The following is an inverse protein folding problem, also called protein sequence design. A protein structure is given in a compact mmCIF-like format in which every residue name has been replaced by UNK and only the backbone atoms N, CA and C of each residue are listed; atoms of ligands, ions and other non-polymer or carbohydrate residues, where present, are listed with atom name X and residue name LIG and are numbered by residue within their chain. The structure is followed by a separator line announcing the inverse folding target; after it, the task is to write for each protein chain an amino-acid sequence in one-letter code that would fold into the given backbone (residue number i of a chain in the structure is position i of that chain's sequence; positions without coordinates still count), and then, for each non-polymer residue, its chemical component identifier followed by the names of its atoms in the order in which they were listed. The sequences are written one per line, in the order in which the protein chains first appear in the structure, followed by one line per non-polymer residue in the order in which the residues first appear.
data_IF_840715375984
#
_entry.id   IF_840715375984
#
_cell.length_a   1.000
_cell.length_b   1.000
_cell.length_c   1.000
_cell.angle_alpha   90.00
_cell.angle_beta   90.00
_cell.angle_gamma   90.00
#
_symmetry.space_group_name_H-M   'P 1'
#
loop_
_entity.id
_entity.type
_entity.pdbx_description
1 polymer ?
#
# COMPACT_ATOMS: atom_id res chain seq x y z
N UNK A 1 14.87 23.18 -20.77
CA UNK A 1 14.91 22.16 -20.22
C UNK A 1 13.30 21.97 -19.54
N UNK A 2 12.90 22.72 -18.71
CA UNK A 2 11.71 22.62 -18.02
C UNK A 2 10.41 23.20 -18.83
N UNK A 3 10.88 24.09 -19.63
CA UNK A 3 9.49 24.61 -20.24
C UNK A 3 9.14 23.75 -21.49
N UNK A 4 10.03 22.94 -22.30
CA UNK A 4 9.85 21.58 -23.29
C UNK A 4 9.28 20.93 -22.52
N UNK A 5 9.25 20.23 -21.28
CA UNK A 5 8.70 19.17 -20.90
C UNK A 5 7.15 19.53 -20.48
N UNK A 6 6.99 20.72 -19.73
CA UNK A 6 5.59 21.43 -19.30
C UNK A 6 5.41 21.21 -20.79
N UNK A 7 5.40 21.73 -22.19
CA UNK A 7 4.66 22.17 -23.36
C UNK A 7 4.28 21.04 -23.68
N UNK A 8 5.39 19.52 -23.65
CA UNK A 8 5.02 18.25 -24.14
C UNK A 8 3.98 17.65 -23.36
N UNK A 9 4.01 17.73 -22.17
CA UNK A 9 2.74 17.26 -21.13
C UNK A 9 1.71 18.22 -21.61
N UNK A 10 1.72 19.49 -21.94
CA UNK A 10 0.49 19.73 -22.28
C UNK A 10 -0.18 19.42 -23.86
N UNK A 11 0.63 18.75 -24.79
CA UNK A 11 0.51 18.38 -25.53
C UNK A 11 0.23 17.32 -25.77
N UNK A 12 0.72 16.20 -24.79
CA UNK A 12 0.24 14.68 -24.48
C UNK A 12 -1.50 15.08 -24.39
N UNK A 13 -1.09 15.63 -23.23
CA UNK A 13 -3.02 15.52 -22.48
C UNK A 13 -3.66 16.05 -23.47
N UNK A 14 -3.10 17.00 -24.24
CA UNK A 14 -4.43 17.56 -25.46
C UNK A 14 -4.56 16.53 -26.59
N UNK A 15 -3.65 15.54 -26.91
CA UNK A 15 -3.76 14.76 -27.95
C UNK A 15 -5.05 13.41 -27.43
N UNK A 16 -4.28 13.11 -25.75
CA UNK A 16 -5.24 12.19 -24.90
C UNK A 16 -6.66 12.39 -24.71
N UNK A 17 -6.55 13.71 -24.48
CA UNK A 17 -8.02 14.98 -24.45
C UNK A 17 -8.70 14.77 -25.84
N UNK A 18 -8.20 14.38 -26.78
CA UNK A 18 -9.23 14.92 -28.14
C UNK A 18 -9.63 13.04 -28.37
N UNK A 19 -8.36 12.30 -28.02
CA UNK A 19 -8.72 10.39 -28.32
C UNK A 19 -9.71 10.35 -27.75
N UNK A 20 -9.75 10.52 -26.10
CA UNK A 20 -10.80 10.27 -25.33
C UNK A 20 -11.94 11.10 -25.73
N UNK A 21 -12.42 12.40 -26.48
CA UNK A 21 -13.57 13.09 -27.18
C UNK A 21 -14.21 12.41 -28.32
N UNK A 22 -12.76 11.85 -29.19
CA UNK A 22 -13.51 11.36 -30.34
C UNK A 22 -13.78 9.66 -30.40
N UNK A 23 -13.04 9.36 -28.73
CA UNK A 23 -13.74 8.02 -28.49
C UNK A 23 -14.98 7.59 -28.33
N UNK A 24 -15.40 9.33 -27.26
CA UNK A 24 -16.58 9.40 -26.54
C UNK A 24 -17.98 9.37 -27.68
N UNK A 25 -17.11 9.96 -28.82
CA UNK A 25 -18.41 10.70 -29.83
C UNK A 25 -18.50 9.19 -31.07
N UNK A 26 -17.46 8.93 -30.90
CA UNK A 26 -17.13 7.59 -31.98
C UNK A 26 -18.06 5.79 -31.33
N UNK A 27 -17.78 5.96 -29.82
CA UNK A 27 -17.90 4.84 -29.08
C UNK A 27 -18.57 4.85 -27.93
N UNK A 28 -20.31 6.11 -27.97
CA UNK A 28 -20.39 5.73 -26.58
C UNK A 28 -21.24 4.51 -26.04
N UNK A 29 -21.06 3.75 -26.60
CA UNK A 29 -21.47 2.32 -26.13
C UNK A 29 -20.55 1.92 -25.18
N UNK A 30 -19.29 1.88 -25.91
CA UNK A 30 -17.64 1.25 -25.86
C UNK A 30 -17.30 2.03 -23.83
N UNK A 31 -17.97 3.13 -23.39
CA UNK A 31 -17.95 3.50 -22.24
C UNK A 31 -18.75 3.18 -21.51
N UNK A 32 -19.34 2.09 -22.03
CA UNK A 32 -20.66 1.00 -21.35
C UNK A 32 -19.78 -0.36 -20.60
N UNK A 33 -18.56 -0.47 -21.04
CA UNK A 33 -17.88 -1.72 -20.93
C UNK A 33 -16.93 -1.37 -20.53
N UNK A 34 -17.09 -1.55 -18.86
CA UNK A 34 -15.98 -1.92 -18.11
C UNK A 34 -14.36 -2.93 -18.91
N UNK A 35 -14.06 -2.13 -19.38
CA UNK A 35 -12.74 -3.41 -19.75
C UNK A 35 -11.25 -2.78 -19.05
N UNK A 36 -10.99 -1.32 -18.87
CA UNK A 36 -9.74 -0.88 -18.72
C UNK A 36 -8.94 -1.40 -17.21
N UNK A 37 -10.39 -1.32 -16.53
CA UNK A 37 -9.27 -1.72 -15.32
C UNK A 37 -9.06 -3.26 -15.05
N UNK A 38 -10.59 -4.05 -15.65
CA UNK A 38 -10.44 -5.49 -15.74
C UNK A 38 -9.32 -6.02 -16.57
N UNK A 39 -8.84 -5.78 -17.14
CA UNK A 39 -7.91 -5.80 -18.17
C UNK A 39 -6.62 -5.93 -17.69
N UNK A 40 -5.96 -4.23 -17.41
CA UNK A 40 -4.87 -4.25 -16.28
C UNK A 40 -4.80 -4.74 -15.17
N UNK A 41 -5.75 -5.66 -14.37
CA UNK A 41 -6.21 -6.56 -13.63
C UNK A 41 -5.90 -7.47 -13.71
N UNK A 42 -5.79 -8.04 -14.59
CA UNK A 42 -5.35 -9.45 -15.28
C UNK A 42 -4.23 -9.26 -15.74
N UNK A 43 -3.04 -8.35 -16.68
CA UNK A 43 -2.03 -7.97 -16.83
C UNK A 43 -1.44 -8.43 -15.50
N UNK A 44 -1.77 -7.58 -14.88
CA UNK A 44 -0.68 -7.52 -13.33
C UNK A 44 -0.85 -8.69 -12.47
N UNK A 45 -2.21 -9.55 -12.76
CA UNK A 45 -2.29 -10.89 -12.43
C UNK A 45 -1.46 -11.82 -13.29
N UNK A 46 -1.30 -11.85 -14.45
CA UNK A 46 -0.24 -12.58 -15.11
C UNK A 46 1.15 -12.18 -15.11
N UNK A 47 1.31 -10.80 -15.03
CA UNK A 47 2.81 -10.22 -14.50
C UNK A 47 3.19 -10.98 -12.91
N UNK A 48 2.31 -11.10 -12.08
CA UNK A 48 3.04 -11.70 -10.95
C UNK A 48 3.47 -12.96 -11.12
N UNK A 49 2.22 -13.59 -11.72
CA UNK A 49 2.40 -15.15 -12.16
C UNK A 49 3.60 -15.27 -12.77
N UNK A 50 3.65 -14.93 -13.99
CA UNK A 50 5.07 -15.23 -14.52
C UNK A 50 5.85 -14.53 -14.23
N UNK A 51 6.31 -13.02 -14.71
CA UNK A 51 7.40 -12.49 -14.37
C UNK A 51 7.68 -12.04 -13.05
N UNK A 52 7.05 -12.67 -11.86
CA UNK A 52 7.53 -13.16 -10.60
C UNK A 52 7.60 -14.19 -9.52
N UNK A 53 6.95 -15.14 -10.51
CA UNK A 53 7.02 -16.96 -9.98
C UNK A 53 6.14 -16.59 -8.81
N UNK A 54 4.89 -15.85 -8.86
CA UNK A 54 4.24 -16.01 -7.42
C UNK A 54 2.77 -16.72 -7.88
N UNK A 55 2.05 -17.23 -6.69
CA UNK A 55 0.68 -18.04 -7.62
C UNK A 55 -0.48 -17.23 -6.21
N UNK A 56 -1.23 -17.45 -6.30
CA UNK A 56 -2.54 -17.39 -5.34
C UNK A 56 -2.85 -18.10 -4.81
N UNK A 57 -3.15 -17.86 -3.50
CA UNK A 57 -3.44 -19.14 -2.92
C UNK A 57 -4.48 -18.45 -1.60
N UNK A 58 -5.30 -19.18 -1.23
CA UNK A 58 -6.34 -18.41 -0.11
C UNK A 58 -6.84 -19.77 1.12
N UNK A 59 -6.63 -19.25 2.48
CA UNK A 59 -6.12 -19.77 3.52
C UNK A 59 -7.34 -19.76 4.41
N UNK A 60 -8.24 -20.66 4.64
CA UNK A 60 -9.71 -20.73 5.66
C UNK A 60 -8.90 -20.88 6.79
N UNK A 61 -9.23 -19.53 7.53
CA UNK A 61 -8.68 -19.43 8.91
C UNK A 61 -9.73 -19.74 10.10
N UNK A 62 -10.83 -19.73 9.56
CA UNK A 62 -12.32 -20.16 10.69
C UNK A 62 -13.34 -20.32 9.40
N UNK A 63 -14.64 -20.41 10.54
CA UNK A 63 -15.86 -20.08 9.33
C UNK A 63 -16.34 -18.66 8.78
N UNK A 64 -15.50 -17.76 9.23
CA UNK A 64 -15.89 -16.67 8.76
C UNK A 64 -14.70 -15.86 8.19
N UNK A 65 -13.55 -16.26 7.96
CA UNK A 65 -12.62 -15.78 7.78
C UNK A 65 -11.97 -15.87 6.57
N UNK A 66 -11.22 -15.58 5.81
CA UNK A 66 -10.54 -16.48 4.35
C UNK A 66 -9.52 -14.80 4.40
N UNK A 67 -8.46 -15.32 4.20
CA UNK A 67 -6.92 -14.72 4.48
C UNK A 67 -6.23 -15.48 2.34
N UNK A 68 -6.62 -14.37 1.21
CA UNK A 68 -6.04 -14.57 0.26
C UNK A 68 -4.40 -13.77 0.12
N UNK A 69 -3.64 -14.56 -0.49
CA UNK A 69 -2.49 -14.37 -1.00
C UNK A 69 -1.73 -14.63 -2.13
N UNK A 70 -0.94 -13.57 -2.41
CA UNK A 70 -0.18 -13.71 -3.21
C UNK A 70 1.30 -14.80 -2.88
N UNK A 71 1.86 -15.57 -2.75
CA UNK A 71 2.43 -16.49 -2.06
C UNK A 71 4.07 -16.85 -3.18
N UNK A 72 5.18 -17.57 -2.98
CA UNK A 72 5.87 -18.05 -3.89
C UNK A 72 5.06 -19.03 -4.35
N UNK A 73 5.59 -19.84 -6.59
CA UNK A 73 5.10 -21.04 -6.85
C UNK A 73 5.97 -21.63 -5.70
N UNK A 74 7.14 -21.27 -6.00
CA UNK A 74 8.47 -22.49 -5.04
C UNK A 74 8.90 -22.09 -4.16
N UNK A 75 8.96 -22.06 -2.82
CA UNK A 75 10.17 -21.69 -2.07
C UNK A 75 11.28 -21.98 -2.28
N UNK A 76 11.94 -21.17 -1.61
CA UNK A 76 13.53 -20.91 -2.01
C UNK A 76 14.53 -21.18 -0.48
N UNK A 77 14.55 -22.29 -0.18
CA UNK A 77 15.28 -22.00 1.16
C UNK A 77 16.40 -21.59 1.52
N UNK A 78 17.21 -21.07 0.60
CA UNK A 78 17.96 -19.89 0.60
C UNK A 78 17.86 -18.72 0.52
N UNK A 79 16.50 -18.01 0.71
CA UNK A 79 16.32 -16.68 0.46
C UNK A 79 15.43 -16.90 1.71
N UNK A 80 15.42 -15.70 2.49
CA UNK A 80 14.53 -15.01 3.67
C UNK A 80 13.23 -14.86 2.61
N UNK A 81 12.48 -14.94 3.90
CA UNK A 81 10.63 -14.68 3.68
C UNK A 81 10.54 -13.48 3.82
N UNK A 82 9.62 -12.61 2.54
CA UNK A 82 9.46 -11.30 3.48
C UNK A 82 7.89 -10.96 2.85
N UNK A 83 7.33 -10.81 3.95
CA UNK A 83 5.81 -10.34 3.52
C UNK A 83 5.77 -8.71 3.17
N UNK A 84 4.51 -8.35 2.22
CA UNK A 84 4.81 -7.05 1.69
C UNK A 84 3.07 -6.86 2.10
N UNK A 85 2.79 -5.90 2.66
CA UNK A 85 1.73 -5.25 3.09
C UNK A 85 0.98 -3.91 2.78
N UNK A 86 -0.33 -4.16 1.60
CA UNK A 86 -0.82 -2.93 0.98
C UNK A 86 -1.48 -1.75 1.97
N UNK A 87 -1.34 -0.62 1.43
CA UNK A 87 -2.09 0.72 2.11
C UNK A 87 -3.78 0.54 1.55
N UNK A 88 -4.37 1.84 2.11
CA UNK A 88 -5.82 2.18 0.93
C UNK A 88 -5.62 2.17 -0.25
N UNK A 89 -6.57 2.34 -1.12
CA UNK A 89 -6.59 2.93 -2.62
C UNK A 89 -6.74 1.85 -3.67
N UNK A 90 -6.03 0.68 -3.64
CA UNK A 90 -6.16 -0.01 -4.21
C UNK A 90 -5.43 -2.03 -3.59
N UNK A 91 -5.50 -3.22 -4.38
CA UNK A 91 -4.89 -4.11 -3.74
C UNK A 91 -3.71 -3.90 -3.96
N UNK A 92 -3.36 -5.10 -3.51
CA UNK A 92 -1.53 -5.40 -3.23
C UNK A 92 -1.17 -5.03 -5.05
N UNK A 93 -1.69 -5.86 -6.18
CA UNK A 93 -1.07 -5.73 -7.44
C UNK A 93 -0.96 -4.34 -7.63
N UNK A 94 -1.89 -3.72 -7.65
CA UNK A 94 -1.71 -2.06 -8.30
C UNK A 94 -0.51 -1.28 -7.60
N UNK A 95 -0.18 -1.57 -5.96
CA UNK A 95 0.67 -0.93 -4.99
C UNK A 95 1.65 -1.63 -5.63
N UNK A 96 2.10 -2.56 -5.54
CA UNK A 96 3.90 -3.22 -5.63
C UNK A 96 4.08 -3.47 -7.29
N UNK A 97 3.60 -2.99 -7.98
CA UNK A 97 4.08 -3.26 -9.69
C UNK A 97 5.73 -3.39 -9.81
N UNK A 98 6.37 -2.51 -9.04
CA UNK A 98 7.59 -1.61 -9.51
C UNK A 98 8.37 -2.68 -8.14
N UNK A 99 7.63 -2.93 -7.56
CA UNK A 99 8.18 -3.81 -5.77
C UNK A 99 8.86 -5.22 -6.18
N UNK A 100 7.67 -6.14 -7.11
CA UNK A 100 7.27 -7.37 -6.60
C UNK A 100 8.35 -8.08 -7.44
N UNK A 101 8.98 -7.37 -8.50
CA UNK A 101 9.41 -8.21 -9.35
C UNK A 101 11.05 -8.49 -8.68
N UNK A 102 11.56 -7.11 -8.45
CA UNK A 102 13.00 -7.10 -7.81
C UNK A 102 13.13 -7.58 -6.40
N UNK A 103 12.28 -7.18 -5.61
CA UNK A 103 11.81 -8.07 -4.09
C UNK A 103 12.01 -9.34 -4.68
N UNK A 104 11.27 -10.21 -5.31
CA UNK A 104 11.01 -11.61 -5.70
C UNK A 104 12.42 -12.36 -6.31
N UNK A 105 13.30 -11.35 -6.56
CA UNK A 105 14.79 -12.29 -7.20
C UNK A 105 15.61 -12.54 -5.42
N UNK A 106 15.19 -11.50 -4.58
CA UNK A 106 16.16 -11.44 -3.20
C UNK A 106 15.54 -12.56 -2.07
N UNK A 107 14.02 -13.03 -2.00
CA UNK A 107 13.21 -13.24 -1.44
C UNK A 107 11.75 -14.03 -1.63
N UNK A 108 11.43 -14.91 -0.80
CA UNK A 108 10.19 -15.43 -0.85
C UNK A 108 9.10 -14.53 -0.43
N UNK A 109 8.14 -13.88 -1.67
CA UNK A 109 7.57 -13.07 -1.17
C UNK A 109 5.64 -13.41 -0.79
N UNK A 110 5.36 -12.64 0.20
CA UNK A 110 3.95 -13.17 0.94
C UNK A 110 3.21 -11.87 0.47
N UNK A 111 2.44 -11.80 -0.21
CA UNK A 111 1.29 -10.43 -0.32
C UNK A 111 0.11 -10.85 -0.37
N UNK A 112 -0.12 -10.80 0.92
CA UNK A 112 -1.75 -11.09 1.52
C UNK A 112 -2.98 -9.53 0.91
N UNK A 113 -3.87 -9.55 0.56
CA UNK A 113 -4.92 -9.10 0.46
C UNK A 113 -5.17 -9.22 1.52
N UNK A 114 -5.55 -7.35 1.71
CA UNK A 114 -5.90 -7.23 3.49
C UNK A 114 -7.35 -7.21 3.16
N UNK A 115 -8.48 -7.57 4.77
CA UNK A 115 -9.86 -8.07 4.49
C UNK A 115 -10.38 -6.52 4.17
N UNK A 116 -11.44 -6.96 3.54
CA UNK A 116 -12.41 -6.07 2.76
C UNK A 116 -10.96 -5.34 1.23
N UNK A 117 -10.33 -5.97 0.88
CA UNK A 117 -9.48 -5.66 -0.22
C UNK A 117 -9.13 -6.96 -0.59
N UNK A 118 -8.66 -6.93 -2.03
CA UNK A 118 -8.61 -7.87 -3.05
C UNK A 118 -10.00 -9.12 -2.84
N UNK A 119 -9.43 -10.21 -2.19
CA UNK A 119 -10.30 -11.34 -2.28
C UNK A 119 -10.30 -11.71 -0.47
N UNK A 120 -9.70 -11.17 0.05
CA UNK A 120 -10.28 -11.88 1.16
C UNK A 120 -11.43 -11.09 2.17
N UNK A 121 -11.88 -12.03 2.71
CA UNK A 121 -13.21 -12.05 3.47
C UNK A 121 -13.06 -12.16 4.90
N UNK A 122 -14.04 -11.41 5.43
CA UNK A 122 -14.92 -11.43 6.87
C UNK A 122 -16.06 -11.73 7.09
N UNK A 123 -16.40 -12.26 8.32
CA UNK A 123 -17.86 -11.76 8.88
C UNK A 123 -17.87 -11.23 9.96
N UNK A 124 -17.05 -11.96 10.69
CA UNK A 124 -16.07 -10.84 11.51
C UNK A 124 -16.67 -9.69 12.34
N UNK A 125 -17.19 -8.83 13.06
CA UNK A 125 -17.63 -7.29 12.85
C UNK A 125 -15.68 -6.93 13.28
N UNK A 126 -15.41 -7.53 13.97
CA UNK A 126 -13.89 -6.85 14.29
C UNK A 126 -13.09 -6.04 13.03
N UNK A 127 -12.70 -4.55 13.33
CA UNK A 127 -12.27 -3.57 12.78
C UNK A 127 -10.91 -3.37 12.53
N UNK A 128 -10.40 -3.44 13.67
CA UNK A 128 -9.15 -3.21 14.23
C UNK A 128 -8.12 -3.91 13.34
N UNK A 129 -7.18 -3.07 13.52
CA UNK A 129 -5.33 -3.51 12.55
C UNK A 129 -5.07 -4.19 13.74
N UNK A 130 -5.18 -4.64 14.56
CA UNK A 130 -4.88 -5.67 15.43
C UNK A 130 -5.48 -7.03 15.07
N UNK A 131 -7.00 -7.16 14.45
CA UNK A 131 -7.92 -8.13 13.76
C UNK A 131 -7.06 -8.41 12.72
N UNK A 132 -6.76 -7.32 11.69
CA UNK A 132 -5.96 -7.39 10.20
C UNK A 132 -4.89 -8.29 10.69
N UNK A 133 -3.97 -7.56 11.46
CA UNK A 133 -2.57 -8.58 11.76
C UNK A 133 -2.80 -10.18 12.28
N UNK A 134 -3.58 -9.94 13.27
CA UNK A 134 -4.01 -11.42 13.71
C UNK A 134 -4.42 -12.56 12.27
N UNK A 135 -5.16 -12.26 11.65
CA UNK A 135 -6.00 -12.45 10.29
C UNK A 135 -4.73 -12.87 9.50
N UNK A 136 -3.68 -11.99 9.12
CA UNK A 136 -2.11 -12.01 8.48
C UNK A 136 -1.44 -13.05 8.71
N UNK A 137 -1.25 -12.81 9.97
CA UNK A 137 -0.43 -13.84 10.69
C UNK A 137 -0.82 -15.45 11.10
N UNK A 138 -2.23 -15.82 11.00
CA UNK A 138 -2.66 -16.78 10.90
C UNK A 138 -2.89 -17.17 9.63
N UNK A 139 -2.66 -16.08 8.51
CA UNK A 139 -2.65 -16.87 7.00
C UNK A 139 -1.37 -17.50 6.80
N UNK A 140 -0.55 -16.50 7.52
CA UNK A 140 1.18 -16.74 7.20
C UNK A 140 1.64 -18.38 7.62
N UNK A 141 0.95 -18.31 9.11
CA UNK A 141 1.25 -20.07 9.71
C UNK A 141 0.49 -21.02 9.08
N UNK A 142 -0.68 -20.94 8.13
CA UNK A 142 -1.15 -21.82 7.01
C UNK A 142 -1.16 -22.11 6.15
N UNK A 143 0.40 -21.43 5.68
CA UNK A 143 1.27 -21.05 4.39
C UNK A 143 2.20 -21.69 4.90
N UNK A 144 2.54 -22.33 6.13
CA UNK A 144 3.85 -22.67 6.58
C UNK A 144 4.96 -21.86 7.01
N UNK A 145 4.75 -20.60 7.31
CA UNK A 145 5.93 -19.51 7.18
C UNK A 145 5.86 -18.97 8.75
N UNK A 146 6.91 -19.81 9.28
CA UNK A 146 6.94 -19.68 10.72
C UNK A 146 7.75 -18.27 11.10
N UNK A 147 8.43 -17.56 10.29
CA UNK A 147 9.52 -16.91 10.32
C UNK A 147 9.63 -15.75 9.35
N UNK A 148 9.35 -14.67 9.21
CA UNK A 148 9.21 -13.32 8.05
C UNK A 148 10.42 -12.26 8.78
N UNK A 149 10.46 -11.34 7.73
CA UNK A 149 10.73 -9.60 7.53
C UNK A 149 9.03 -9.17 7.18
N UNK A 150 9.23 -7.99 7.17
CA UNK A 150 7.85 -7.20 7.16
C UNK A 150 8.06 -5.90 6.29
N UNK A 151 7.63 -5.82 5.14
CA UNK A 151 7.58 -4.17 4.23
C UNK A 151 6.27 -3.96 4.07
N UNK A 152 5.72 -2.92 4.85
CA UNK A 152 4.41 -2.36 5.04
C UNK A 152 4.27 -0.83 4.59
N UNK A 153 3.11 -0.34 3.96
CA UNK A 153 3.11 1.06 3.66
C UNK A 153 1.62 1.58 4.11
N UNK A 154 1.67 2.89 4.41
CA UNK A 154 0.33 3.48 5.06
C UNK A 154 -0.37 2.34 5.70
N UNK A 155 -1.45 1.74 5.17
CA UNK A 155 -2.52 1.54 6.19
C UNK A 155 -1.74 0.36 6.66
N UNK A 156 -1.16 -0.28 5.48
CA UNK A 156 -0.35 -1.67 6.10
C UNK A 156 0.72 -1.61 6.82
N UNK A 157 1.36 -0.25 7.08
CA UNK A 157 2.41 -0.11 8.33
C UNK A 157 1.68 0.16 9.93
N UNK A 158 0.34 0.18 9.66
CA UNK A 158 -0.58 -0.08 11.38
C UNK A 158 -0.43 -1.64 11.36
N UNK A 159 -1.03 -2.56 10.47
CA UNK A 159 -1.11 -3.70 10.62
C UNK A 159 0.39 -4.55 10.71
N UNK A 160 1.64 -4.25 9.82
CA UNK A 160 2.86 -4.62 10.03
C UNK A 160 3.08 -4.53 11.29
N UNK A 161 2.96 -3.54 12.25
CA UNK A 161 3.52 -2.72 13.63
C UNK A 161 2.95 -3.89 14.63
N UNK A 162 1.33 -3.97 14.07
CA UNK A 162 0.56 -5.09 15.35
C UNK A 162 1.29 -6.01 15.14
N UNK A 163 1.49 -6.79 13.98
CA UNK A 163 2.45 -8.11 13.61
C UNK A 163 3.29 -8.17 14.51
N UNK A 164 4.14 -7.38 14.55
CA UNK A 164 5.23 -7.09 15.58
C UNK A 164 5.13 -7.29 17.14
N UNK A 165 4.14 -6.00 16.56
CA UNK A 165 3.89 -6.50 18.56
C UNK A 165 3.61 -7.67 19.06
N UNK A 166 2.46 -8.27 18.06
CA UNK A 166 1.98 -9.51 18.85
C UNK A 166 2.25 -10.70 18.50
N UNK A 167 3.10 -11.02 17.28
CA UNK A 167 4.02 -11.89 17.14
C UNK A 167 5.51 -11.78 17.13
N UNK A 168 6.44 -11.55 18.26
CA UNK A 168 7.55 -10.89 18.21
C UNK A 168 8.19 -12.31 17.51
N UNK A 169 8.15 -13.55 18.06
CA UNK A 169 9.11 -14.64 17.47
C UNK A 169 8.68 -14.64 15.57
N UNK A 170 7.62 -13.76 15.00
CA UNK A 170 7.30 -14.45 13.67
C UNK A 170 7.68 -13.14 13.10
N UNK A 171 8.24 -12.55 13.71
CA UNK A 171 8.54 -11.02 12.99
C UNK A 171 10.18 -10.90 13.31
N UNK A 172 10.90 -10.97 12.07
CA UNK A 172 12.69 -10.35 12.46
C UNK A 172 12.89 -9.32 11.93
N UNK A 173 12.31 -8.63 11.22
CA UNK A 173 12.48 -7.04 10.97
C UNK A 173 11.40 -6.44 10.41
N UNK A 174 11.22 -5.11 10.88
CA UNK A 174 9.98 -4.06 10.31
C UNK A 174 10.79 -3.24 9.48
N UNK A 175 10.02 -2.79 8.15
CA UNK A 175 10.08 -2.20 7.57
C UNK A 175 8.54 -1.33 6.97
N UNK A 176 8.46 0.58 7.75
CA UNK A 176 7.49 0.88 7.85
C UNK A 176 7.01 2.37 6.75
N UNK A 177 6.91 2.00 5.58
CA UNK A 177 6.56 3.07 4.78
C UNK A 177 5.70 3.95 4.87
N UNK A 178 6.05 4.84 5.45
CA UNK A 178 4.73 6.51 5.61
C UNK A 178 3.19 5.86 5.63
N UNK A 179 3.44 5.78 6.86
CA UNK A 179 2.45 5.55 8.22
C UNK A 179 2.68 6.15 9.71
N UNK A 180 1.42 6.09 9.55
CA UNK A 180 0.91 7.31 10.99
C UNK A 180 1.20 6.36 12.31
N UNK A 181 1.54 5.42 12.60
CA UNK A 181 1.54 4.86 13.74
C UNK A 181 2.45 5.36 14.80
N UNK A 182 1.77 5.34 15.99
CA UNK A 182 2.26 6.20 16.97
C UNK A 182 1.70 7.97 16.77
N UNK A 183 0.86 8.04 16.13
CA UNK A 183 0.46 9.33 16.19
C UNK A 183 -1.13 9.44 16.88
N UNK A 184 -1.24 11.14 17.30
CA UNK A 184 -2.60 10.75 18.68
C UNK A 184 -3.98 11.04 17.77
N UNK A 185 -5.36 10.81 18.10
CA UNK A 185 -5.84 11.35 17.41
C UNK A 185 -5.80 12.89 16.82
N UNK A 186 -5.20 13.66 17.77
CA UNK A 186 -5.60 14.99 17.64
C UNK A 186 -4.09 15.26 16.45
N UNK A 187 -3.23 14.71 16.41
CA UNK A 187 -2.30 14.77 15.60
C UNK A 187 -3.34 14.18 13.80
N UNK A 188 -3.71 13.36 13.81
CA UNK A 188 -4.49 12.75 12.62
C UNK A 188 -5.54 14.01 12.70
N UNK A 189 -6.40 14.32 13.20
CA UNK A 189 -7.27 15.17 13.14
C UNK A 189 -6.59 16.57 12.46
N UNK A 190 -5.52 16.92 13.00
CA UNK A 190 -5.08 18.08 12.40
C UNK A 190 -4.63 18.24 11.34
N UNK A 191 -3.99 16.95 10.62
CA UNK A 191 -2.88 16.82 9.80
C UNK A 191 -4.38 16.80 8.78
N UNK A 192 -5.87 16.04 8.86
CA UNK A 192 -6.79 16.23 8.01
C UNK A 192 -7.31 17.61 7.57
N UNK A 193 -7.26 18.29 8.88
CA UNK A 193 -7.66 19.66 8.57
C UNK A 193 -6.58 20.46 7.39
N UNK A 194 -5.19 20.05 7.92
CA UNK A 194 -4.29 20.94 6.72
C UNK A 194 -4.48 19.98 5.51
N UNK A 195 -4.82 18.79 4.89
CA UNK A 195 -5.22 18.23 3.87
C UNK A 195 -6.35 18.93 2.94
N UNK A 196 -7.14 19.41 3.84
CA UNK A 196 -8.40 20.14 3.43
C UNK A 196 -9.35 19.06 2.73
N UNK A 197 -9.85 18.02 3.07
CA UNK A 197 -10.89 16.87 3.08
C UNK A 197 -10.90 15.83 4.58
N UNK A 198 -11.87 15.55 4.34
CA UNK A 198 -12.18 14.29 5.10
C UNK A 198 -11.42 12.92 4.88
N UNK A 199 -10.88 12.13 5.94
CA UNK A 199 -10.03 10.85 5.55
C UNK A 199 -11.15 9.82 5.06
N UNK A 200 -12.41 9.54 5.01
CA UNK A 200 -13.12 9.22 4.25
C UNK A 200 -13.05 9.40 2.75
N UNK A 201 -13.11 10.86 2.45
CA UNK A 201 -13.38 10.98 1.18
C UNK A 201 -11.82 10.75 0.50
N UNK A 202 -10.90 11.00 1.35
CA UNK A 202 -9.60 10.79 1.10
C UNK A 202 -9.32 9.28 0.40
N UNK A 203 -9.34 8.77 1.20
CA UNK A 203 -8.95 6.87 1.81
C UNK A 203 -9.81 6.34 0.63
N UNK A 204 -11.50 6.17 0.35
CA UNK A 204 -11.91 5.97 0.13
C UNK A 204 -13.20 6.56 -1.14
N UNK A 205 -12.63 7.30 -2.33
CA UNK A 205 -13.41 7.64 -3.10
C UNK A 205 -14.47 7.40 -3.86
N UNK A 206 -15.24 7.99 -4.20
CA UNK A 206 -16.59 7.79 -4.83
C UNK A 206 -16.89 8.19 -5.61
N UNK A 207 -15.77 9.20 -6.54
CA UNK A 207 -16.14 9.65 -7.76
C UNK A 207 -14.62 9.90 -8.05
N UNK A 208 -14.40 9.92 -9.74
CA UNK A 208 -13.03 10.35 -10.05
C UNK A 208 -12.78 11.53 -9.63
N UNK A 209 -12.90 12.72 -8.94
CA UNK A 209 -12.46 13.87 -8.85
C UNK A 209 -11.69 13.36 -7.23
N UNK A 210 -12.38 12.71 -6.18
CA UNK A 210 -12.11 12.25 -5.02
C UNK A 210 -10.73 11.32 -5.43
N UNK A 211 -10.17 10.49 -6.57
CA UNK A 211 -9.47 9.91 -6.61
C UNK A 211 -8.64 10.39 -7.34
N UNK A 212 -8.97 11.75 -8.22
CA UNK A 212 -7.31 12.35 -8.85
C UNK A 212 -6.76 13.10 -6.80
N UNK A 213 -7.43 13.66 -6.48
CA UNK A 213 -7.63 13.82 -5.17
C UNK A 213 -6.13 13.07 -4.29
N UNK A 214 -6.98 12.09 -3.99
CA UNK A 214 -5.97 10.96 -3.62
C UNK A 214 -4.49 10.84 -4.20
N UNK A 215 -4.73 10.40 -5.01
CA UNK A 215 -3.57 10.74 -6.05
C UNK A 215 -1.98 11.56 -6.15
N UNK A 216 -3.24 12.62 -6.59
CA UNK A 216 -2.23 14.38 -6.06
C UNK A 216 -2.19 14.58 -4.76
N UNK A 217 -2.29 14.17 -3.92
CA UNK A 217 -1.56 14.23 -2.62
C UNK A 217 -1.32 12.54 -2.21
N UNK A 218 -1.26 12.11 -2.00
CA UNK A 218 -0.11 10.91 -2.63
C UNK A 218 1.02 10.64 -2.93
N UNK A 219 1.23 11.29 -4.47
CA UNK A 219 1.97 10.94 -5.07
C UNK A 219 2.54 12.79 -5.89
N UNK A 220 3.89 12.72 -5.28
CA UNK A 220 4.60 13.67 -5.60
C UNK A 220 5.06 14.42 -7.00
N UNK A 221 5.53 13.20 -7.50
CA UNK A 221 6.14 12.97 -9.01
C UNK A 221 4.74 12.77 -10.08
N UNK A 222 5.55 12.82 -11.46
CA UNK A 222 4.16 13.05 -12.13
C UNK A 222 3.24 11.80 -12.71
N UNK A 223 2.49 11.49 -12.26
CA UNK A 223 1.47 10.52 -12.98
C UNK A 223 0.94 10.88 -14.16
N UNK A 224 0.94 9.70 -15.31
CA UNK A 224 0.11 9.86 -15.90
C UNK A 224 -1.46 9.64 -16.09
N UNK A 225 -2.02 9.32 -14.57
CA UNK A 225 -3.05 8.72 -14.38
C UNK A 225 -3.98 10.03 -13.71
N UNK A 226 -3.07 10.94 -13.16
CA UNK A 226 -3.41 12.87 -13.43
C UNK A 226 -4.82 12.69 -14.63
N UNK A 227 -4.33 12.56 -15.92
CA UNK A 227 -4.83 12.85 -16.90
C UNK A 227 -5.70 11.83 -17.89
N UNK A 228 -5.77 10.49 -16.63
CA UNK A 228 -7.14 8.90 -17.34
C UNK A 228 -8.24 10.19 -17.29
N UNK A 229 -9.28 9.87 -18.44
CA UNK A 229 -10.41 10.36 -18.37
C UNK A 229 -11.39 9.28 -17.12
N UNK A 230 -12.45 10.49 -16.90
CA UNK A 230 -13.25 10.10 -16.02
C UNK A 230 -13.93 9.08 -15.60
N UNK A 231 -14.16 8.04 -16.99
CA UNK A 231 -14.70 6.72 -17.34
C UNK A 231 -13.67 5.61 -16.57
N UNK A 232 -12.33 6.41 -16.99
CA UNK A 232 -11.12 4.75 -16.31
C UNK A 232 -11.01 5.14 -15.02
N UNK A 233 -11.13 6.09 -14.36
CA UNK A 233 -10.96 6.80 -12.67
C UNK A 233 -12.36 5.92 -12.42
N UNK A 234 -13.61 6.14 -12.74
CA UNK A 234 -15.04 5.30 -12.08
C UNK A 234 -15.06 3.77 -12.76
N UNK A 235 -14.34 3.30 -13.51
CA UNK A 235 -14.00 1.99 -13.49
C UNK A 235 -12.87 1.15 -12.11
N UNK A 236 -12.41 1.98 -12.10
CA UNK A 236 -11.04 1.76 -10.76
C UNK A 236 -11.66 1.88 -9.33
N UNK A 237 -12.73 2.71 -9.40
CA UNK A 237 -13.45 2.93 -8.04
C UNK A 237 -14.50 2.06 -7.94
N UNK A 238 -15.33 1.58 -9.33
CA UNK A 238 -15.66 0.54 -8.75
C UNK A 238 -15.29 -1.10 -8.69
N UNK A 239 -14.32 -0.51 -9.27
CA UNK A 239 -13.07 -2.53 -8.96
C UNK A 239 -12.73 -1.89 -7.76
N UNK A 240 -12.02 -1.34 -6.95
CA UNK A 240 -10.86 -1.48 -6.22
C UNK A 240 -11.94 -0.24 -4.52
N UNK A 241 -12.54 0.33 -5.13
CA UNK A 241 -13.28 0.92 -3.75
C UNK A 241 -14.53 0.58 -3.45
N UNK A 242 -15.02 0.47 -4.38
CA UNK A 242 -17.06 0.26 -4.46
C UNK A 242 -17.09 -1.48 -3.60
N UNK A 243 -16.59 -2.37 -3.91
CA UNK A 243 -16.20 -3.34 -3.22
C UNK A 243 -15.97 -3.54 -2.10
N UNK A 244 -17.03 -4.21 -1.68
CA UNK A 244 -16.77 -4.25 0.53
C UNK A 244 -16.87 -3.25 0.70
N UNK A 245 -17.11 -1.78 0.46
CA UNK A 245 -17.07 -0.41 0.21
C UNK A 245 -17.91 -0.11 1.81
N UNK A 246 -18.72 -0.93 2.47
CA UNK A 246 -18.80 -0.91 4.02
C UNK A 246 -17.85 -1.34 4.94
N UNK A 247 -17.52 -2.21 5.02
CA UNK A 247 -16.10 -2.83 5.25
C UNK A 247 -14.77 -2.65 5.20
N UNK A 248 -14.72 -1.46 4.57
CA UNK A 248 -13.60 -0.77 4.42
C UNK A 248 -14.20 0.70 4.58
N UNK A 249 -15.02 1.71 4.73
CA UNK A 249 -15.43 2.40 5.81
C UNK A 249 -15.63 2.23 7.21
N UNK A 250 -15.58 1.51 7.65
CA UNK A 250 -15.63 0.89 8.85
C UNK A 250 -14.29 0.91 9.42
N UNK A 251 -13.45 0.42 8.79
CA UNK A 251 -11.87 0.04 9.39
C UNK A 251 -11.35 1.47 9.35
N UNK A 252 -11.91 2.12 8.19
CA UNK A 252 -11.74 3.87 8.52
C UNK A 252 -11.68 4.48 9.33
N UNK A 253 -13.33 4.34 10.22
CA UNK A 253 -13.31 5.07 11.56
C UNK A 253 -13.00 4.29 12.26
N UNK A 254 -13.06 2.98 12.29
CA UNK A 254 -12.29 2.29 13.33
C UNK A 254 -10.75 3.19 14.03
N UNK A 255 -9.88 3.30 12.67
CA UNK A 255 -8.64 4.00 12.77
C UNK A 255 -9.19 5.38 13.58
N UNK A 256 -9.77 6.25 12.72
CA UNK A 256 -9.58 7.60 12.91
C UNK A 256 -10.41 7.82 14.18
N UNK A 257 -10.89 6.81 15.17
CA UNK A 257 -11.89 6.64 16.44
C UNK A 257 -10.62 5.76 17.72
N UNK A 258 -9.94 5.21 17.29
CA UNK A 258 -8.66 4.67 18.02
C UNK A 258 -7.62 5.27 18.83
N UNK A 259 -7.59 5.82 19.67
CA UNK A 259 -6.90 5.63 20.68
C UNK A 259 -5.55 5.00 20.63
N UNK A 260 -5.70 3.56 20.29
CA UNK A 260 -4.80 2.44 20.93
C UNK A 260 -3.54 2.61 19.69
N UNK A 261 -3.06 3.68 18.83
CA UNK A 261 -2.24 3.96 17.71
C UNK A 261 -1.34 4.70 19.03
N UNK A 262 -1.53 5.66 19.48
CA UNK A 262 -0.67 6.23 20.66
C UNK A 262 0.24 5.14 21.79
N UNK A 263 -0.86 4.34 22.04
CA UNK A 263 -0.41 3.49 23.22
C UNK A 263 0.66 2.36 22.44
N UNK A 264 0.89 2.60 21.31
CA UNK A 264 1.94 1.22 20.79
C UNK A 264 2.59 0.96 21.37
N UNK A 265 2.69 -0.29 22.05
CA UNK A 265 4.45 -0.70 22.88
C UNK A 265 5.80 -0.67 21.78
N UNK A 266 6.54 -0.70 22.10
CA UNK A 266 7.73 -0.18 21.74
C UNK A 266 8.37 -1.71 20.89
N UNK A 267 8.09 -2.11 19.62
CA UNK A 267 8.84 -3.51 18.60
C UNK A 267 10.30 -3.56 19.04
N UNK A 268 10.60 -4.72 19.21
CA UNK A 268 11.87 -5.18 19.18
C UNK A 268 13.12 -5.84 18.58
N UNK A 269 12.40 -5.78 17.43
CA UNK A 269 12.81 -6.12 16.10
C UNK A 269 13.65 -4.61 15.53
N UNK A 270 14.55 -5.40 14.71
CA UNK A 270 15.23 -4.16 14.40
C UNK A 270 14.43 -2.92 13.14
N UNK A 271 14.18 -2.16 13.01
CA UNK A 271 13.28 -1.44 12.51
C UNK A 271 14.25 -0.53 11.64
N UNK A 272 13.33 -0.24 10.27
CA UNK A 272 13.69 1.05 9.11
C UNK A 272 11.92 1.59 8.94
N UNK A 273 12.17 2.88 9.18
CA UNK A 273 11.39 3.60 8.65
C UNK A 273 11.87 4.40 7.13
N UNK A 274 11.12 4.43 6.46
CA UNK A 274 11.28 4.92 5.01
C UNK A 274 10.19 6.55 4.95
N UNK A 275 10.24 7.40 4.72
CA UNK A 275 9.59 8.34 4.15
C UNK A 275 10.08 9.28 3.25
N UNK A 276 8.82 9.47 2.36
CA UNK A 276 9.35 11.04 1.44
C UNK A 276 9.17 12.00 2.16
N UNK A 277 10.10 13.68 1.41
CA UNK A 277 10.44 14.53 2.19
C UNK A 277 9.20 15.09 1.96
N UNK A 278 7.64 15.16 0.89
CA UNK A 278 7.12 15.50 0.51
C UNK A 278 5.37 14.99 0.89
N UNK A 279 5.44 14.05 1.49
CA UNK A 279 4.57 13.61 2.22
C UNK A 279 3.40 14.44 2.56
N UNK A 280 2.24 14.71 2.10
CA UNK A 280 0.64 15.35 2.28
C UNK A 280 0.32 14.48 3.48
N UNK A 281 -0.06 12.97 3.24
CA UNK A 281 -0.48 12.14 4.22
C UNK A 281 -0.26 12.53 5.56
N UNK A 282 0.93 11.84 5.81
CA UNK A 282 1.62 11.93 7.23
C UNK A 282 2.90 12.34 7.10
N UNK A 283 2.62 13.45 7.81
CA UNK A 283 4.21 14.33 7.63
C UNK A 283 5.25 13.63 8.00
N UNK A 284 6.35 14.18 7.48
CA UNK A 284 7.54 13.75 8.16
C UNK A 284 8.20 13.48 9.29
N UNK A 285 7.28 14.17 10.52
CA UNK A 285 7.58 14.82 11.55
C UNK A 285 6.98 13.51 12.43
N UNK A 286 5.53 12.24 12.05
CA UNK A 286 5.93 11.64 12.39
C UNK A 286 6.16 10.54 12.20
N UNK A 287 7.69 10.45 11.36
CA UNK A 287 8.69 9.16 11.21
C UNK A 287 9.64 9.69 12.11
N UNK A 288 9.70 11.14 12.56
CA UNK A 288 10.93 11.28 13.92
C UNK A 288 9.88 11.30 15.21
N UNK A 289 9.00 11.54 14.92
CA UNK A 289 8.03 10.83 16.32
C UNK A 289 8.32 9.19 16.64
N UNK A 290 7.68 8.30 15.85
CA UNK A 290 8.10 7.19 15.77
C UNK A 290 9.45 6.37 16.50
N UNK A 291 10.47 7.21 15.60
CA UNK A 291 12.24 6.69 16.01
C UNK A 291 12.64 6.90 17.12
N UNK A 292 11.89 8.19 17.41
CA UNK A 292 12.07 8.59 18.97
C UNK A 292 11.76 7.36 20.05
N UNK A 293 10.25 6.77 19.62
CA UNK A 293 9.28 5.91 20.63
C UNK A 293 10.31 4.25 20.19
N UNK A 294 11.08 4.60 18.97
CA UNK A 294 11.44 2.91 18.56
C UNK A 294 12.54 2.99 19.48
N UNK A 295 13.11 3.99 19.13
CA UNK A 295 15.12 4.11 20.46
C UNK A 295 15.96 3.49 19.41
N UNK A 296 17.13 2.96 19.71
CA UNK A 296 18.28 3.05 19.01
C UNK A 296 17.92 1.35 17.79
N UNK A 297 17.53 0.74 18.02
CA UNK A 297 17.08 -0.18 17.15
C UNK A 297 16.23 0.13 15.60
N UNK A 298 15.31 1.60 15.84
CA UNK A 298 15.11 2.23 14.51
C UNK A 298 16.26 3.09 14.34
N UNK A 299 15.98 3.23 12.37
CA UNK A 299 16.21 4.06 11.60
C UNK A 299 15.52 4.33 10.94
N UNK A 300 16.16 5.97 10.14
CA UNK A 300 14.48 6.60 9.99
C UNK A 300 15.44 7.18 7.94
N UNK A 301 14.91 6.78 6.95
CA UNK A 301 15.14 6.95 5.94
C UNK A 301 14.77 8.01 4.88
N UNK A 302 15.18 9.08 4.31
CA UNK A 302 14.41 10.17 3.86
C UNK A 302 14.76 9.95 2.47
N UNK A 303 13.62 9.67 2.00
CA UNK A 303 13.67 9.77 -0.02
C UNK A 303 13.34 11.02 -0.38
N UNK A 304 14.43 11.94 -1.06
CA UNK A 304 13.98 13.13 -1.57
C UNK A 304 12.91 13.08 -2.79
N UNK A 305 12.07 14.18 -2.72
CA UNK A 305 11.76 14.61 -3.78
C UNK A 305 10.53 13.47 -4.14
N UNK A 306 9.93 12.95 -2.61
CA UNK A 306 9.00 11.35 -2.75
C UNK A 306 7.81 12.03 -1.79
N UNK A 307 6.34 11.84 -2.65
CA UNK A 307 5.15 12.07 -1.39
C UNK A 307 4.97 10.87 -0.55
N UNK A 308 3.65 10.27 -0.14
CA UNK A 308 3.20 9.65 0.48
C UNK A 308 3.62 8.25 -0.39
N UNK A 309 3.24 8.14 -1.50
CA UNK A 309 3.61 6.54 -2.55
C UNK A 309 4.49 6.70 -2.82
N UNK A 310 5.90 6.40 -1.48
CA UNK A 310 7.31 6.11 -1.95
C UNK A 310 7.38 4.97 -2.93
N UNK A 311 6.61 4.02 -2.86
CA UNK A 311 6.64 2.61 -3.79
C UNK A 311 6.21 3.13 -4.97
N UNK A 312 6.02 4.27 -5.67
CA UNK A 312 5.81 4.94 -6.83
C UNK A 312 6.78 6.24 -7.31
N UNK A 313 7.04 7.40 -6.63
CA UNK A 313 7.85 8.10 -6.98
C UNK A 313 9.19 7.98 -6.66
N UNK A 314 9.76 6.64 -6.06
CA UNK A 314 10.90 6.16 -6.03
C UNK A 314 11.42 5.25 -5.70
N UNK A 315 10.68 3.79 -6.61
CA UNK A 315 10.62 2.75 -6.71
C UNK A 315 11.69 1.91 -6.78
N UNK A 316 13.27 1.95 -7.37
CA UNK A 316 14.42 2.04 -7.15
C UNK A 316 15.17 1.86 -6.05
N UNK A 317 14.96 3.56 -5.72
CA UNK A 317 15.14 3.97 -3.80
C UNK A 317 14.84 3.16 -2.68
N UNK A 318 13.77 2.91 -3.01
CA UNK A 318 12.84 2.11 -1.96
C UNK A 318 13.13 0.47 -1.53
N UNK A 319 13.37 -0.11 -3.05
CA UNK A 319 13.87 -1.58 -3.02
C UNK A 319 15.10 -1.84 -2.80
N UNK A 320 16.10 -0.92 -3.03
CA UNK A 320 17.31 -0.98 -2.71
C UNK A 320 18.03 -0.74 -1.10
N UNK A 321 16.61 0.29 -0.24
CA UNK A 321 17.12 0.71 1.20
C UNK A 321 16.16 -0.81 1.48
N UNK A 322 15.22 -1.40 1.03
CA UNK A 322 14.44 -2.70 1.81
C UNK A 322 15.31 -3.88 1.75
N UNK A 323 15.60 -3.99 0.41
CA UNK A 323 16.75 -4.85 0.24
C UNK A 323 18.22 -5.08 0.92
N UNK A 324 18.34 -4.08 1.35
CA UNK A 324 19.91 -3.52 1.96
C UNK A 324 19.77 -3.84 3.40
N UNK A 325 18.27 -3.56 3.72
CA UNK A 325 18.21 -3.38 5.30
C UNK A 325 17.88 -4.92 5.67
N UNK A 326 16.97 -5.61 4.73
CA UNK A 326 16.70 -7.10 5.67
C UNK A 326 17.68 -7.98 5.08
N UNK A 327 18.25 -7.78 4.21
CA UNK A 327 19.44 -8.59 4.13
C UNK A 327 21.31 -8.36 4.51
N UNK A 328 21.13 -7.08 4.86
CA UNK A 328 22.56 -7.11 5.53
C UNK A 328 22.21 -5.90 6.96
N UNK A 329 21.40 -6.03 7.43
CA UNK A 329 20.49 -5.41 8.67
C UNK A 329 21.68 -3.71 9.11
N UNK A 330 20.93 -3.06 9.76
CA UNK A 330 20.86 -1.54 10.18
C UNK A 330 22.80 -0.78 9.89
N UNK A 331 23.60 -1.76 10.19
CA UNK A 331 25.05 -1.33 9.80
C UNK A 331 25.13 -1.20 8.71
N UNK A 332 24.73 -1.69 7.48
CA UNK A 332 25.28 -1.55 6.15
C UNK A 332 24.31 -0.49 5.13
N UNK A 333 23.39 0.11 5.44
CA UNK A 333 22.65 1.57 4.85
C UNK A 333 24.22 2.68 5.46
N UNK A 334 25.04 2.77 4.54
CA UNK A 334 25.75 4.17 4.36
C UNK A 334 25.96 4.68 2.94
#
# INVERSE_FOLDING_TARGET
MEALRQYLRHLLAFYLSVAAAISHYLFPKIQRFPIFVPIIDKILSLYFTFGCNLVQCTVDLDDQTTMHFWAPAHRRFDKPNLMMIHGYGGDPKWQFVYQVKELAESFNLYIPDLLFFGKSHTTCPNRSEAFQAECVGAGLKGLGVGRCSVYAISYGGYVGYRMAEMHPEMMEKVVIVSSGVGCTEDQKREQLKNVGCNALDLLLPDNPAGLRLLMETSVYKFIPFKYAPDFVLQEFIDAMCNNNRKGKQELVEHLLANKADFDVQTITQETLLIWGDKDKIFPLSFAHQLIRKLGPKAKLEVIPDSGHAVNIDAPGSLNALIKGFILHGSKSLK
#
